data_IF_527372723210
#
_entry.id   IF_527372723210
#
_cell.length_a   1.000
_cell.length_b   1.000
_cell.length_c   1.000
_cell.angle_alpha   90.00
_cell.angle_beta   90.00
_cell.angle_gamma   90.00
#
_symmetry.space_group_name_H-M   'P 1'
#
loop_
_entity.id
_entity.type
_entity.pdbx_description
1 polymer ?
#
# COMPACT_ATOMS: atom_id res chain seq x y z
N UNK A 1 -11.33 -21.22 -4.53
CA UNK A 1 -10.71 -20.38 -4.01
C UNK A 1 -9.44 -20.23 -5.13
N UNK A 2 -9.25 -19.31 -6.52
CA UNK A 2 -8.03 -19.33 -7.21
C UNK A 2 -7.46 -18.59 -6.22
N UNK A 3 -5.82 -19.46 -6.15
CA UNK A 3 -4.73 -18.48 -5.91
C UNK A 3 -3.45 -17.83 -7.16
N UNK A 4 -3.71 -16.61 -6.52
CA UNK A 4 -2.32 -15.80 -7.29
C UNK A 4 -1.35 -15.23 -6.34
N UNK A 5 -0.03 -15.64 -6.72
CA UNK A 5 1.22 -15.53 -6.54
C UNK A 5 1.78 -13.75 -6.11
N UNK A 6 0.87 -12.73 -6.92
CA UNK A 6 1.36 -11.38 -7.02
C UNK A 6 -0.20 -10.45 -7.39
N UNK A 7 0.07 -9.15 -6.15
CA UNK A 7 -0.88 -8.00 -6.83
C UNK A 7 -1.25 -8.17 -8.59
N UNK A 8 0.11 -8.16 -9.31
CA UNK A 8 -0.24 -7.96 -11.04
C UNK A 8 -1.38 -9.07 -10.96
N UNK A 9 -0.55 -10.10 -11.01
CA UNK A 9 -1.47 -11.45 -11.43
C UNK A 9 -3.18 -11.43 -10.95
N UNK A 10 -3.04 -11.17 -9.89
CA UNK A 10 -4.44 -10.92 -9.10
C UNK A 10 -5.50 -10.20 -9.55
N UNK A 11 -4.85 -8.30 -10.07
CA UNK A 11 -5.31 -7.21 -10.38
C UNK A 11 -5.87 -8.29 -12.12
N UNK A 12 -5.28 -9.08 -12.52
CA UNK A 12 -4.81 -9.34 -14.17
C UNK A 12 -6.28 -10.60 -14.07
N UNK A 13 -6.50 -11.51 -12.79
CA UNK A 13 -7.03 -12.05 -12.94
C UNK A 13 -8.83 -11.37 -12.64
N UNK A 14 -8.81 -10.50 -11.54
CA UNK A 14 -10.04 -9.95 -11.49
C UNK A 14 -10.54 -9.05 -12.55
N UNK A 15 -9.58 -8.19 -13.39
CA UNK A 15 -9.85 -7.85 -14.27
C UNK A 15 -10.83 -8.57 -15.58
N UNK A 16 -10.10 -9.97 -15.79
CA UNK A 16 -11.13 -10.46 -17.23
C UNK A 16 -12.05 -11.74 -16.73
N UNK A 17 -12.70 -10.86 -15.24
CA UNK A 17 -13.50 -12.10 -14.48
C UNK A 17 -14.77 -11.72 -13.87
N UNK A 18 -16.13 -11.71 -14.76
CA UNK A 18 -17.26 -10.54 -13.92
C UNK A 18 -17.32 -10.86 -12.69
N UNK A 19 -16.93 -12.38 -11.96
CA UNK A 19 -17.64 -12.64 -10.83
C UNK A 19 -16.37 -13.01 -9.32
N UNK A 20 -15.12 -11.73 -10.25
CA UNK A 20 -13.72 -11.91 -9.26
C UNK A 20 -13.78 -10.97 -8.36
N UNK A 21 -13.20 -11.42 -7.22
CA UNK A 21 -13.07 -10.57 -6.25
C UNK A 21 -11.91 -10.75 -5.39
N UNK A 22 -10.72 -9.60 -4.82
CA UNK A 22 -9.63 -9.83 -4.44
C UNK A 22 -8.90 -8.96 -4.04
N UNK A 23 -7.97 -8.54 -2.77
CA UNK A 23 -7.24 -7.86 -2.40
C UNK A 23 -5.96 -7.46 -3.07
N UNK A 24 -6.06 -6.34 -3.49
CA UNK A 24 -4.43 -5.83 -3.92
C UNK A 24 -3.94 -4.31 -3.29
N UNK A 25 -2.69 -4.45 -2.72
CA UNK A 25 -2.07 -3.13 -2.24
C UNK A 25 -2.43 -2.04 -3.28
N UNK A 26 -2.85 -0.75 -2.66
CA UNK A 26 -2.83 0.85 -3.06
C UNK A 26 -2.29 1.31 -4.25
N UNK A 27 -1.34 0.62 -4.63
CA UNK A 27 0.33 0.70 -5.73
C UNK A 27 -0.07 0.00 -6.82
N UNK A 28 -1.17 -0.73 -7.08
CA UNK A 28 -1.24 -1.78 -8.10
C UNK A 28 -2.65 -1.07 -8.16
N UNK A 29 -3.67 -0.42 -7.80
CA UNK A 29 -5.07 0.33 -7.98
C UNK A 29 -5.19 1.06 -9.33
N UNK A 30 -5.53 0.59 -10.44
CA UNK A 30 -6.06 1.46 -11.62
C UNK A 30 -6.98 1.51 -12.15
N UNK A 31 -7.20 1.78 -13.69
CA UNK A 31 -8.53 1.66 -13.90
C UNK A 31 -9.15 0.50 -14.73
N UNK A 32 -8.25 -0.63 -14.26
CA UNK A 32 -8.62 -1.86 -14.83
C UNK A 32 -9.91 -2.94 -13.98
N UNK A 33 -10.07 -1.98 -12.85
CA UNK A 33 -10.49 -3.18 -11.62
C UNK A 33 -10.87 -1.75 -11.13
N UNK A 34 -12.23 -2.31 -10.09
CA UNK A 34 -13.50 -1.57 -9.13
C UNK A 34 -12.89 -1.35 -8.07
N UNK A 35 -12.37 -0.53 -7.62
CA UNK A 35 -11.61 -0.71 -6.11
C UNK A 35 -13.17 -0.40 -5.12
N UNK A 36 -13.54 -1.17 -4.07
CA UNK A 36 -15.07 -1.03 -3.32
C UNK A 36 -15.07 -0.06 -2.18
N UNK A 37 -15.89 0.73 -2.15
CA UNK A 37 -16.18 1.82 -0.96
C UNK A 37 -16.53 0.91 0.36
N UNK A 38 -15.81 0.99 1.35
CA UNK A 38 -16.06 0.33 2.88
C UNK A 38 -16.13 1.43 4.14
N UNK A 39 -17.44 1.12 3.96
CA UNK A 39 -18.14 2.20 4.92
C UNK A 39 -18.81 3.44 4.88
N UNK A 40 -18.98 3.44 3.71
CA UNK A 40 -19.52 4.45 3.10
C UNK A 40 -18.18 5.99 2.30
N UNK A 41 -16.54 4.74 2.19
CA UNK A 41 -15.57 5.74 1.99
C UNK A 41 -14.56 5.05 1.02
N UNK A 42 -14.52 5.50 0.39
CA UNK A 42 -13.31 5.43 -1.12
C UNK A 42 -12.44 5.18 -0.83
N UNK A 43 -11.47 4.19 -1.40
CA UNK A 43 -10.58 3.82 -1.30
C UNK A 43 -9.52 4.62 -2.32
N UNK A 44 -9.37 6.10 -1.99
CA UNK A 44 -7.93 6.64 -2.17
C UNK A 44 -7.32 6.98 -1.17
N UNK A 45 -5.81 7.59 -1.97
CA UNK A 45 -5.07 7.94 -0.96
C UNK A 45 -5.21 8.94 0.23
N UNK A 46 -5.81 9.83 -0.22
CA UNK A 46 -6.55 11.17 0.85
C UNK A 46 -6.94 10.19 1.61
N UNK A 47 -8.27 9.62 1.49
CA UNK A 47 -8.98 8.70 2.83
C UNK A 47 -8.32 7.87 3.69
N UNK A 48 -6.77 7.40 2.89
CA UNK A 48 -5.80 6.22 3.15
C UNK A 48 -5.34 7.07 4.15
N UNK A 49 -4.67 8.06 4.11
CA UNK A 49 -3.60 8.97 4.95
C UNK A 49 -4.49 9.81 6.09
N UNK A 50 -5.78 9.94 6.03
CA UNK A 50 -6.25 10.77 6.91
C UNK A 50 -7.30 9.86 7.67
N UNK A 51 -7.07 8.28 7.33
CA UNK A 51 -7.76 7.62 8.25
C UNK A 51 -8.69 7.08 8.12
N UNK A 52 -9.49 7.59 7.11
CA UNK A 52 -10.80 7.14 7.27
C UNK A 52 -11.25 6.22 6.75
N UNK A 53 -10.77 5.82 5.41
CA UNK A 53 -10.30 4.48 4.28
C UNK A 53 -9.92 3.28 5.68
N UNK A 54 -10.93 2.50 6.06
CA UNK A 54 -10.38 1.50 7.58
C UNK A 54 -9.36 0.67 6.60
N UNK A 55 -9.21 0.42 5.94
CA UNK A 55 -8.21 -1.08 5.12
C UNK A 55 -6.65 -0.38 4.46
N UNK A 56 -6.12 0.07 5.98
CA UNK A 56 -5.18 0.75 5.44
C UNK A 56 -3.95 -0.18 7.04
N UNK A 57 -2.55 -0.08 6.31
CA UNK A 57 -1.82 -0.59 7.69
C UNK A 57 -0.45 -0.30 7.55
N UNK A 58 0.12 0.08 8.45
CA UNK A 58 1.67 0.86 8.48
C UNK A 58 2.76 0.00 7.58
N UNK A 59 3.79 0.22 6.71
CA UNK A 59 5.27 -0.10 6.70
C UNK A 59 5.78 -0.29 7.81
N UNK A 60 6.06 -1.13 8.56
CA UNK A 60 6.86 -1.55 9.75
C UNK A 60 8.56 -1.35 9.48
N UNK A 61 9.43 -0.62 9.75
CA UNK A 61 11.02 -1.48 9.92
C UNK A 61 10.94 -1.76 11.74
N UNK A 62 11.35 -3.24 11.41
CA UNK A 62 11.46 -4.27 12.63
C UNK A 62 13.07 -4.24 13.47
N UNK A 63 13.70 -3.77 14.13
CA UNK A 63 14.80 -4.27 14.71
C UNK A 63 15.13 -4.77 15.66
N UNK A 64 15.72 -5.38 16.28
CA UNK A 64 16.21 -6.16 17.55
C UNK A 64 17.02 -4.88 18.57
N UNK A 65 15.88 -4.49 19.25
CA UNK A 65 16.18 -3.12 20.29
C UNK A 65 16.34 -1.75 18.77
N UNK A 66 16.36 -0.71 20.11
CA UNK A 66 16.66 0.77 19.21
C UNK A 66 17.89 0.34 18.37
N UNK A 67 17.82 0.95 17.41
CA UNK A 67 18.68 1.08 16.01
C UNK A 67 19.75 2.23 16.64
N UNK A 68 21.02 1.73 16.57
CA UNK A 68 22.05 2.70 16.23
C UNK A 68 22.91 2.54 14.80
N UNK A 69 23.75 3.12 14.93
CA UNK A 69 25.09 3.37 13.56
C UNK A 69 24.44 3.17 12.37
N UNK A 70 24.81 2.50 11.14
CA UNK A 70 24.70 2.84 9.68
C UNK A 70 22.54 2.14 9.99
N UNK A 71 22.44 1.38 10.90
CA UNK A 71 20.95 1.02 10.59
C UNK A 71 20.44 2.24 10.91
N UNK A 72 20.15 2.82 12.13
CA UNK A 72 19.47 4.28 12.11
C UNK A 72 19.40 5.36 11.30
N UNK A 73 20.92 5.69 10.70
CA UNK A 73 20.97 6.31 9.63
C UNK A 73 20.06 5.71 7.79
N UNK A 74 20.25 4.28 8.15
CA UNK A 74 19.27 4.65 6.72
C UNK A 74 18.11 4.58 6.98
N UNK A 75 17.28 4.21 7.92
CA UNK A 75 15.63 4.60 8.62
C UNK A 75 15.73 5.63 9.23
N UNK A 76 16.54 6.23 8.84
CA UNK A 76 16.54 8.05 9.27
C UNK A 76 16.14 8.78 7.56
N UNK A 77 17.26 8.19 7.07
CA UNK A 77 17.06 8.67 5.32
C UNK A 77 15.68 8.08 4.87
N UNK A 78 15.12 6.77 5.33
CA UNK A 78 13.72 6.42 4.23
C UNK A 78 12.38 6.90 4.62
N UNK A 79 12.63 7.13 6.68
CA UNK A 79 11.45 8.53 6.72
C UNK A 79 11.52 9.81 6.16
N UNK A 80 12.95 10.40 5.83
CA UNK A 80 13.21 11.65 5.95
C UNK A 80 12.77 12.07 4.21
N UNK A 81 12.67 13.02 3.85
CA UNK A 81 11.90 13.90 3.20
C UNK A 81 12.65 13.63 1.27
N UNK A 82 13.85 12.28 1.38
CA UNK A 82 13.97 12.17 0.06
C UNK A 82 13.54 10.79 0.25
N UNK A 83 13.92 9.73 0.72
CA UNK A 83 13.46 8.85 1.05
C UNK A 83 11.60 8.32 0.68
N UNK A 84 10.85 9.48 1.28
CA UNK A 84 9.77 9.97 1.38
C UNK A 84 9.13 10.17 -0.07
N UNK A 85 9.87 10.68 -0.79
CA UNK A 85 9.72 11.18 -2.01
C UNK A 85 9.61 9.71 -3.07
N UNK A 86 10.53 9.08 -2.73
CA UNK A 86 10.49 7.60 -3.60
C UNK A 86 9.46 6.66 -3.50
N UNK A 87 9.24 6.61 -2.37
CA UNK A 87 7.80 5.83 -1.30
C UNK A 87 6.38 6.48 -2.17
N UNK A 88 6.03 7.82 -2.17
CA UNK A 88 5.00 8.22 -2.85
C UNK A 88 4.85 8.09 -4.32
N UNK A 89 6.08 7.42 -4.97
CA UNK A 89 6.44 6.85 -6.21
C UNK A 89 4.97 5.89 -6.29
N UNK A 90 5.43 5.04 -5.39
CA UNK A 90 4.05 3.57 -5.76
C UNK A 90 4.08 3.35 -4.42
N UNK A 91 3.91 3.99 -3.27
CA UNK A 91 2.86 4.08 -1.62
C UNK A 91 2.43 5.03 -1.12
N UNK A 92 1.63 5.53 -0.08
CA UNK A 92 1.81 6.15 0.46
C UNK A 92 2.65 6.57 1.60
N UNK A 93 2.89 7.93 1.34
CA UNK A 93 4.12 8.59 2.20
C UNK A 93 4.00 8.75 3.30
N UNK A 94 4.70 8.97 4.46
CA UNK A 94 4.08 9.43 6.05
C UNK A 94 4.35 10.52 5.98
N UNK A 95 5.05 11.59 4.54
CA UNK A 95 4.82 13.01 4.71
C UNK A 95 4.28 13.85 4.17
#
# INVERSE_FOLDING_TARGET
AILQSSNGALKTTVAGSNNAIGFISFGYLDSSVNAIIINGVEATVENAKNGTYPIVRPLLYLTKGEPGGLVKKYIDFCQGIAGQAIVAEDYISIL
#
